data_IF_948929911957
#
_entry.id   IF_948929911957
#
_cell.length_a   1.000
_cell.length_b   1.000
_cell.length_c   1.000
_cell.angle_alpha   90.00
_cell.angle_beta   90.00
_cell.angle_gamma   90.00
#
_symmetry.space_group_name_H-M   'P 1'
#
loop_
_entity.id
_entity.type
_entity.pdbx_description
1 polymer ?
#
# COMPACT_ATOMS: atom_id res chain seq x y z
N UNK A 1 -0.96 40.31 8.77
CA UNK A 1 -0.28 39.67 7.72
C UNK A 1 1.30 40.04 8.08
N UNK A 2 1.64 41.21 7.74
CA UNK A 2 3.37 40.76 7.33
C UNK A 2 4.20 40.24 7.84
N UNK A 3 4.48 39.74 9.26
CA UNK A 3 5.07 38.64 10.40
C UNK A 3 4.93 37.16 9.23
N UNK A 4 3.64 36.98 9.24
CA UNK A 4 3.04 35.31 8.91
C UNK A 4 3.37 35.23 7.51
N UNK A 5 3.62 36.44 6.65
CA UNK A 5 4.45 35.88 5.25
C UNK A 5 5.71 36.10 5.02
N UNK A 6 6.64 36.93 6.00
CA UNK A 6 7.47 36.31 6.23
C UNK A 6 8.45 35.09 6.73
N UNK A 7 7.47 34.48 7.70
CA UNK A 7 7.71 33.34 8.51
C UNK A 7 7.64 32.04 6.85
N UNK A 8 6.14 31.86 6.54
CA UNK A 8 5.67 30.74 5.81
C UNK A 8 5.93 31.39 3.93
N UNK A 9 6.39 32.50 3.79
CA UNK A 9 6.84 32.54 2.27
C UNK A 9 7.90 30.91 1.22
N UNK A 10 8.90 31.08 2.17
CA UNK A 10 9.18 29.64 1.51
C UNK A 10 8.38 28.48 1.49
N UNK A 11 7.59 28.04 2.13
CA UNK A 11 6.32 27.00 2.43
C UNK A 11 5.13 27.32 1.69
N UNK A 12 4.64 28.36 1.16
CA UNK A 12 3.66 29.02 0.13
C UNK A 12 4.50 28.84 -0.90
N UNK A 13 5.57 28.82 -0.95
CA UNK A 13 6.17 28.91 -2.78
C UNK A 13 6.41 27.75 -3.12
N UNK A 14 7.19 26.88 -2.01
CA UNK A 14 7.18 25.34 -2.49
C UNK A 14 5.96 24.73 -2.65
N UNK A 15 4.70 25.13 -1.62
CA UNK A 15 3.45 24.49 -2.17
C UNK A 15 2.75 24.78 -3.08
N UNK A 16 2.75 25.97 -4.03
CA UNK A 16 2.66 26.48 -5.00
C UNK A 16 3.37 25.42 -6.27
N UNK A 17 5.13 25.49 -6.17
CA UNK A 17 5.87 24.64 -6.58
C UNK A 17 5.01 23.02 -6.99
N UNK A 18 4.88 22.39 -5.44
CA UNK A 18 4.36 21.32 -5.69
C UNK A 18 2.84 21.23 -6.07
N UNK A 19 2.22 22.00 -6.16
CA UNK A 19 0.79 22.18 -6.67
C UNK A 19 1.09 22.01 -8.66
N UNK A 20 2.00 22.72 -8.83
CA UNK A 20 2.66 22.57 -10.27
C UNK A 20 3.06 21.38 -10.94
N UNK A 21 4.18 20.71 -9.96
CA UNK A 21 4.61 19.78 -10.25
C UNK A 21 3.76 18.44 -9.97
N UNK A 22 3.06 18.39 -9.40
CA UNK A 22 1.22 17.07 -9.23
C UNK A 22 0.76 17.73 -10.24
N UNK A 23 0.12 18.63 -10.53
CA UNK A 23 -0.52 18.76 -11.50
C UNK A 23 0.11 18.70 -13.03
N UNK A 24 1.32 18.78 -12.99
CA UNK A 24 2.22 18.43 -14.49
C UNK A 24 2.19 16.53 -14.94
N UNK A 25 2.34 16.22 -13.17
CA UNK A 25 2.70 14.52 -13.08
C UNK A 25 0.92 14.61 -13.38
N UNK A 26 0.10 14.31 -13.21
CA UNK A 26 -1.74 14.31 -13.07
C UNK A 26 -2.04 14.23 -14.52
N UNK A 27 -1.71 15.24 -15.43
CA UNK A 27 -1.97 15.53 -16.82
C UNK A 27 -1.22 15.24 -18.14
N UNK A 28 0.55 15.61 -17.61
CA UNK A 28 1.08 15.45 -19.28
C UNK A 28 2.58 14.33 -18.88
N UNK A 29 2.49 13.48 -17.77
CA UNK A 29 3.76 13.23 -17.32
C UNK A 29 3.11 11.74 -17.69
N UNK A 30 4.43 11.35 -18.90
CA UNK A 30 3.90 9.49 -19.16
C UNK A 30 4.83 8.48 -18.44
N UNK A 31 4.48 7.14 -18.36
CA UNK A 31 5.25 6.53 -17.35
C UNK A 31 6.48 5.66 -17.70
N UNK A 32 6.65 5.85 -18.96
CA UNK A 32 7.47 5.94 -19.88
C UNK A 32 8.79 6.98 -19.42
N UNK A 33 8.40 8.11 -18.87
CA UNK A 33 9.36 9.17 -18.87
C UNK A 33 9.87 8.90 -17.96
N UNK A 34 11.05 8.35 -17.65
CA UNK A 34 11.30 7.75 -16.52
C UNK A 34 12.11 8.43 -15.54
N UNK A 35 12.87 9.47 -16.69
CA UNK A 35 14.06 11.21 -15.97
C UNK A 35 12.92 12.29 -15.73
N UNK A 36 12.21 12.30 -15.96
CA UNK A 36 11.13 13.23 -16.04
C UNK A 36 10.35 12.91 -14.93
N UNK A 37 9.73 12.10 -14.33
CA UNK A 37 9.38 10.91 -13.39
C UNK A 37 10.14 10.94 -11.85
N UNK A 38 11.23 11.00 -12.24
CA UNK A 38 12.36 11.36 -10.79
C UNK A 38 12.72 12.23 -10.42
N UNK A 39 12.73 13.19 -11.47
CA UNK A 39 13.35 14.39 -11.46
C UNK A 39 12.23 15.46 -10.37
N UNK A 40 10.88 15.49 -11.52
CA UNK A 40 9.66 15.46 -10.28
C UNK A 40 8.86 15.21 -9.26
N UNK A 41 9.45 13.82 -9.16
CA UNK A 41 9.36 13.14 -7.58
C UNK A 41 10.46 13.49 -6.38
N UNK A 42 11.64 13.96 -7.11
CA UNK A 42 12.51 13.99 -6.08
C UNK A 42 12.38 15.81 -5.74
N UNK A 43 11.80 16.56 -6.48
CA UNK A 43 11.24 18.00 -6.32
C UNK A 43 10.32 17.72 -5.22
N UNK A 44 9.21 17.22 -5.24
CA UNK A 44 7.97 16.80 -4.46
C UNK A 44 8.56 16.34 -2.94
N UNK A 45 9.49 15.59 -3.29
CA UNK A 45 10.11 14.47 -1.71
C UNK A 45 11.08 15.75 -1.16
N UNK A 46 11.70 16.54 -1.38
CA UNK A 46 12.57 17.63 -0.87
C UNK A 46 11.59 18.84 -0.74
N UNK A 47 10.54 18.97 -1.08
CA UNK A 47 9.42 19.87 -0.60
C UNK A 47 8.92 19.26 1.08
N UNK A 48 8.52 17.98 0.30
CA UNK A 48 7.97 17.63 1.73
C UNK A 48 8.66 17.71 2.84
N UNK A 49 9.92 16.86 2.58
CA UNK A 49 10.86 16.68 3.87
C UNK A 49 11.15 18.61 4.55
N UNK A 50 10.85 19.56 3.71
CA UNK A 50 10.96 20.98 4.01
C UNK A 50 9.68 21.71 5.25
N UNK A 51 8.28 20.96 4.32
CA UNK A 51 6.85 21.34 5.12
C UNK A 51 7.00 20.39 6.43
N UNK A 52 7.46 18.76 6.83
CA UNK A 52 7.36 18.15 7.68
C UNK A 52 8.54 19.07 8.93
N UNK A 53 10.02 19.80 8.09
CA UNK A 53 10.97 20.45 9.46
C UNK A 53 10.13 21.44 9.20
N UNK A 54 10.06 21.97 8.83
CA UNK A 54 9.33 23.84 8.98
C UNK A 54 8.09 24.08 9.45
N UNK A 55 7.00 23.62 8.72
CA UNK A 55 5.49 23.37 9.16
C UNK A 55 5.20 22.65 9.93
N UNK A 56 5.32 21.53 11.11
CA UNK A 56 4.83 20.74 12.12
C UNK A 56 3.96 20.88 12.56
N UNK A 57 4.00 22.12 13.17
CA UNK A 57 2.95 22.85 14.17
C UNK A 57 1.79 23.15 13.41
N UNK A 58 2.10 23.73 11.94
CA UNK A 58 0.93 24.84 11.20
C UNK A 58 0.17 23.28 10.85
N UNK A 59 -1.03 22.99 11.33
CA UNK A 59 -1.87 21.40 11.16
C UNK A 59 -2.91 22.12 9.60
N UNK A 60 -2.96 23.40 9.64
CA UNK A 60 -4.21 23.99 8.40
C UNK A 60 -3.17 23.58 7.76
N UNK A 61 -2.23 24.62 7.26
CA UNK A 61 -1.63 24.78 6.14
C UNK A 61 -1.18 23.06 5.77
N UNK A 62 -0.40 22.32 6.70
CA UNK A 62 -0.41 21.05 6.12
C UNK A 62 -1.41 19.85 6.24
N UNK A 63 -2.53 20.05 6.54
CA UNK A 63 -3.71 19.54 6.25
C UNK A 63 -4.18 19.94 4.84
N UNK A 64 -4.37 21.14 4.49
CA UNK A 64 -4.31 22.12 3.05
C UNK A 64 -3.98 21.21 2.48
N UNK A 65 -2.59 21.75 2.10
CA UNK A 65 -1.57 21.29 1.31
C UNK A 65 -1.92 19.48 0.70
N UNK A 66 -2.17 18.70 1.55
CA UNK A 66 -2.29 17.19 1.54
C UNK A 66 -3.55 17.16 0.87
N UNK A 67 -4.35 17.38 1.55
CA UNK A 67 -5.77 17.62 0.48
C UNK A 67 -5.63 18.30 -1.27
N UNK A 68 -5.25 19.07 -1.05
CA UNK A 68 -5.14 20.03 -2.04
C UNK A 68 -4.60 19.60 -3.16
N UNK A 69 -3.19 18.60 -2.95
CA UNK A 69 -2.28 18.05 -3.84
C UNK A 69 -3.14 16.81 -4.34
N UNK A 70 -3.81 16.24 -3.76
CA UNK A 70 -5.04 14.54 -3.69
C UNK A 70 -5.86 15.56 -5.18
N UNK A 71 -6.65 16.47 -5.04
CA UNK A 71 -7.35 17.40 -5.70
C UNK A 71 -6.93 17.14 -7.15
N UNK A 72 -5.67 17.56 -7.12
CA UNK A 72 -5.23 17.98 -8.76
C UNK A 72 -5.11 16.67 -9.58
N UNK A 73 -5.36 15.54 -8.84
CA UNK A 73 -5.70 14.27 -9.40
C UNK A 73 -6.80 13.78 -10.16
N UNK A 74 -7.77 14.48 -9.42
CA UNK A 74 -9.39 14.17 -9.44
C UNK A 74 -10.00 14.07 -11.04
N UNK A 75 -9.70 14.58 -11.85
CA UNK A 75 -10.31 14.78 -13.18
C UNK A 75 -9.02 14.22 -13.65
N UNK A 76 -8.13 13.70 -13.86
CA UNK A 76 -6.51 12.49 -14.25
C UNK A 76 -7.40 11.09 -14.82
N UNK A 77 -6.18 10.94 -15.57
CA UNK A 77 -6.12 9.19 -15.60
C UNK A 77 -4.46 8.84 -14.68
N UNK A 78 -5.15 7.82 -14.14
CA UNK A 78 -4.02 7.13 -13.41
C UNK A 78 -2.89 6.81 -14.88
N UNK A 79 -1.58 7.10 -14.43
CA UNK A 79 -0.67 7.40 -15.20
C UNK A 79 0.23 6.32 -15.03
N UNK A 80 0.39 5.42 -13.86
CA UNK A 80 1.46 4.76 -13.33
C UNK A 80 1.22 2.97 -13.26
N UNK A 81 -0.06 3.07 -13.06
CA UNK A 81 -0.56 1.93 -12.93
C UNK A 81 -2.37 1.51 -14.09
N UNK A 82 -2.52 0.21 -14.76
CA UNK A 82 -3.21 -0.10 -15.55
C UNK A 82 -4.81 -0.48 -14.68
N UNK A 83 -4.74 -1.12 -13.54
CA UNK A 83 -5.15 -1.81 -12.25
C UNK A 83 -6.88 -1.41 -12.44
N UNK A 84 -7.02 0.13 -12.56
CA UNK A 84 -8.01 0.86 -12.51
C UNK A 84 -9.22 -0.22 -13.35
N UNK A 85 -9.20 -0.18 -14.70
CA UNK A 85 -9.31 -1.02 -15.78
C UNK A 85 -10.36 -2.09 -15.46
N UNK A 86 -9.32 -2.56 -14.44
CA UNK A 86 -9.91 -4.20 -13.74
C UNK A 86 -10.80 -3.58 -12.46
N UNK A 87 -10.48 -2.59 -11.71
CA UNK A 87 -11.44 -2.39 -11.04
C UNK A 87 -12.74 -2.17 -10.88
N UNK A 88 -12.85 -1.10 -12.15
CA UNK A 88 -14.42 -0.60 -13.20
C UNK A 88 -14.69 -1.98 -13.99
N UNK A 89 -14.37 -2.91 -14.26
CA UNK A 89 -14.25 -3.95 -14.73
C UNK A 89 -15.30 -4.55 -13.93
N UNK A 90 -14.75 -5.09 -12.91
CA UNK A 90 -14.98 -6.09 -11.69
C UNK A 90 -16.55 -5.64 -11.07
N UNK A 91 -16.43 -4.24 -11.35
CA UNK A 91 -17.65 -3.53 -10.18
C UNK A 91 -18.49 -3.44 -10.92
N UNK A 92 -18.41 -3.60 -12.76
CA UNK A 92 -19.38 -3.38 -13.53
C UNK A 92 -20.25 -5.03 -13.52
N UNK A 93 -19.03 -6.28 -13.46
CA UNK A 93 -19.65 -7.56 -13.38
C UNK A 93 -20.78 -7.92 -12.02
N UNK A 94 -20.28 -7.01 -11.39
CA UNK A 94 -21.26 -7.74 -9.54
C UNK A 94 -22.69 -6.73 -10.13
N UNK A 95 -22.19 -5.30 -10.75
CA UNK A 95 -23.82 -4.97 -11.46
C UNK A 95 -24.75 -5.79 -12.17
N UNK A 96 -24.05 -6.47 -12.67
CA UNK A 96 -24.65 -7.42 -14.12
C UNK A 96 -24.56 -9.01 -13.70
N UNK A 97 -25.08 -9.18 -12.07
CA UNK A 97 -25.13 -10.22 -11.63
C UNK A 97 -23.79 -11.42 -11.51
N UNK A 98 -22.88 -10.58 -12.21
CA UNK A 98 -21.32 -12.31 -12.78
C UNK A 98 -20.58 -11.78 -11.25
N UNK A 99 -20.15 -13.00 -10.71
CA UNK A 99 -18.83 -12.68 -9.86
C UNK A 99 -17.59 -13.13 -10.36
N UNK A 100 -16.74 -11.96 -10.21
CA UNK A 100 -15.82 -11.50 -10.47
C UNK A 100 -14.45 -13.09 -10.50
N UNK A 101 -14.80 -13.69 -9.70
CA UNK A 101 -14.27 -15.03 -9.04
C UNK A 101 -14.62 -16.39 -10.51
N UNK A 102 -15.68 -16.19 -11.12
CA UNK A 102 -16.31 -17.46 -11.73
C UNK A 102 -15.76 -17.05 -13.07
N UNK A 103 -15.43 -16.44 -13.85
CA UNK A 103 -15.01 -16.20 -15.10
C UNK A 103 -14.03 -14.98 -15.34
N UNK A 104 -12.85 -15.37 -16.14
CA UNK A 104 -11.69 -14.00 -16.34
C UNK A 104 -12.59 -13.14 -17.74
N UNK A 105 -11.79 -12.25 -17.58
CA UNK A 105 -12.21 -10.89 -19.05
C UNK A 105 -12.09 -11.88 -20.65
N UNK A 106 -11.30 -12.68 -20.75
CA UNK A 106 -11.03 -13.67 -21.42
C UNK A 106 -12.34 -14.83 -21.92
N UNK A 107 -12.91 -15.03 -21.10
CA UNK A 107 -13.46 -16.12 -21.43
C UNK A 107 -14.91 -15.19 -21.35
N UNK A 108 -15.68 -14.35 -20.63
CA UNK A 108 -16.65 -13.31 -20.89
C UNK A 108 -16.74 -12.86 -22.33
N UNK A 109 -15.45 -12.27 -22.65
CA UNK A 109 -15.48 -11.79 -24.34
C UNK A 109 -15.38 -12.47 -25.48
N UNK A 110 -15.27 -13.94 -25.04
CA UNK A 110 -15.63 -15.10 -26.02
C UNK A 110 -17.03 -15.56 -25.53
N UNK A 111 -17.58 -15.31 -24.88
CA UNK A 111 -19.35 -15.25 -25.12
C UNK A 111 -20.06 -14.40 -26.02
N UNK A 112 -20.86 -15.28 -26.82
CA UNK A 112 -21.68 -14.60 -27.78
C UNK A 112 -22.63 -13.56 -27.47
N UNK A 113 -23.09 -13.67 -26.61
CA UNK A 113 -24.30 -12.67 -25.63
C UNK A 113 -23.71 -11.81 -24.64
N UNK A 114 -21.99 -12.08 -24.28
CA UNK A 114 -22.08 -11.15 -22.94
C UNK A 114 -22.02 -9.40 -23.47
N UNK A 115 -22.69 -9.19 -22.82
CA UNK A 115 -22.83 -7.49 -22.20
C UNK A 115 -22.42 -6.83 -21.34
N UNK A 116 -21.35 -5.86 -21.81
CA UNK A 116 -20.92 -5.17 -20.17
C UNK A 116 -20.92 -3.35 -20.56
N UNK A 117 -20.85 -2.79 -20.16
CA UNK A 117 -20.71 -1.31 -20.31
C UNK A 117 -19.46 -1.24 -20.59
N UNK A 118 -18.94 -0.24 -21.62
CA UNK A 118 -17.65 0.08 -21.90
C UNK A 118 -16.38 -1.50 -21.63
N UNK A 119 -17.30 -2.45 -22.22
CA UNK A 119 -16.30 -3.89 -21.99
C UNK A 119 -14.65 -3.96 -23.29
N UNK A 120 -15.18 -3.38 -24.36
CA UNK A 120 -13.58 -3.16 -25.53
C UNK A 120 -12.79 -2.44 -24.32
N UNK A 121 -13.23 -1.21 -24.43
CA UNK A 121 -12.10 -0.30 -23.43
C UNK A 121 -11.52 -0.82 -22.35
N UNK A 122 -12.30 -1.29 -21.80
CA UNK A 122 -11.95 -1.98 -20.07
C UNK A 122 -11.26 -3.11 -20.47
N UNK A 123 -11.03 -3.84 -21.04
CA UNK A 123 -10.55 -5.44 -21.80
C UNK A 123 -9.45 -4.98 -22.27
N UNK A 124 -8.89 -4.12 -23.42
CA UNK A 124 -7.80 -3.23 -23.95
C UNK A 124 -6.91 -2.70 -22.69
N UNK A 125 -7.51 -1.88 -21.89
CA UNK A 125 -7.23 -1.47 -20.91
C UNK A 125 -5.92 -2.09 -19.92
N UNK A 126 -6.93 -2.97 -19.54
CA UNK A 126 -6.31 -3.95 -18.36
C UNK A 126 -4.99 -4.77 -18.87
N UNK A 127 -5.41 -4.93 -20.04
CA UNK A 127 -4.16 -5.54 -21.14
C UNK A 127 -3.97 -6.92 -20.11
N UNK A 128 -3.14 -8.11 -21.14
CA UNK A 128 -3.40 -9.29 -21.36
C UNK A 128 -2.99 -10.12 -19.99
N UNK A 129 -2.65 -9.48 -19.63
CA UNK A 129 -2.02 -10.39 -18.10
C UNK A 129 -3.36 -10.69 -17.07
N UNK A 130 -3.98 -9.83 -16.86
CA UNK A 130 -5.26 -9.22 -16.01
C UNK A 130 -6.27 -9.90 -17.01
N UNK A 131 -6.04 -9.56 -18.42
CA UNK A 131 -7.70 -9.98 -19.05
C UNK A 131 -7.81 -11.85 -19.09
N UNK A 132 -6.77 -12.48 -18.90
CA UNK A 132 -6.59 -14.36 -18.95
C UNK A 132 -6.59 -14.71 -17.34
N UNK A 133 -6.81 -13.73 -16.26
CA UNK A 133 -6.78 -14.32 -15.18
C UNK A 133 -8.38 -13.80 -14.01
N UNK A 134 -8.77 -14.60 -13.36
CA UNK A 134 -9.71 -14.31 -12.66
C UNK A 134 -9.30 -13.47 -11.28
N UNK A 135 -10.30 -12.70 -11.12
CA UNK A 135 -9.88 -11.67 -10.26
C UNK A 135 -9.07 -12.51 -8.95
N UNK A 136 -8.06 -11.56 -8.43
CA UNK A 136 -7.07 -11.52 -7.54
C UNK A 136 -7.54 -10.82 -6.27
N UNK A 137 -8.19 -9.55 -6.45
CA UNK A 137 -8.87 -8.97 -5.23
C UNK A 137 -9.91 -9.30 -4.24
N UNK A 138 -9.60 -9.19 -2.66
CA UNK A 138 -10.38 -9.45 -1.78
C UNK A 138 -12.57 -9.11 -1.96
N UNK A 139 -12.69 -9.72 -1.13
CA UNK A 139 -14.47 -9.42 -1.40
C UNK A 139 -14.98 -8.08 -1.12
N UNK A 140 -13.82 -7.21 0.45
CA UNK A 140 -14.99 -6.46 0.52
C UNK A 140 -14.58 -5.23 -1.07
N UNK A 141 -13.17 -5.21 -0.99
CA UNK A 141 -12.51 -4.63 -2.45
C UNK A 141 -13.20 -4.69 -3.00
N UNK A 142 -13.83 -6.26 -3.83
CA UNK A 142 -15.12 -5.91 -4.93
C UNK A 142 -15.83 -5.04 -4.77
N UNK A 143 -16.64 -5.22 -3.04
CA UNK A 143 -17.82 -4.22 -3.36
C UNK A 143 -17.55 -2.46 -3.04
N UNK A 144 -16.05 -2.63 -2.79
CA UNK A 144 -15.94 -1.14 -2.75
C UNK A 144 -15.61 -1.25 -4.42
N UNK A 145 -15.59 -1.68 -5.30
CA UNK A 145 -15.41 -1.12 -7.09
C UNK A 145 -17.07 -1.36 -7.67
N UNK A 146 -17.94 -1.98 -7.49
CA UNK A 146 -19.48 -2.36 -7.31
C UNK A 146 -19.66 -0.28 -6.62
N UNK A 147 -19.38 -0.58 -5.98
CA UNK A 147 -20.36 0.85 -5.26
C UNK A 147 -19.55 2.16 -5.73
N UNK A 148 -18.09 2.04 -6.21
CA UNK A 148 -17.31 3.01 -6.68
C UNK A 148 -17.84 3.18 -8.09
N UNK A 149 -17.78 2.26 -9.07
CA UNK A 149 -19.13 2.19 -10.21
C UNK A 149 -20.69 2.42 -9.96
N UNK A 150 -21.62 2.18 -9.18
CA UNK A 150 -22.67 3.16 -8.93
C UNK A 150 -22.70 4.71 -8.52
N UNK A 151 -21.52 4.84 -7.84
CA UNK A 151 -21.84 6.48 -7.11
C UNK A 151 -20.94 6.97 -8.76
N UNK A 152 -20.21 6.25 -9.54
CA UNK A 152 -19.47 6.93 -10.61
C UNK A 152 -20.74 7.06 -11.93
N UNK A 153 -22.17 6.50 -11.72
CA UNK A 153 -23.20 6.54 -12.55
C UNK A 153 -23.07 5.65 -13.93
N UNK A 154 -22.08 4.36 -13.21
CA UNK A 154 -21.23 3.28 -14.80
C UNK A 154 -20.58 3.97 -15.50
N UNK A 155 -19.99 5.11 -15.28
CA UNK A 155 -19.18 5.63 -16.47
C UNK A 155 -17.93 5.52 -16.17
N UNK A 156 -16.96 5.47 -16.98
CA UNK A 156 -15.34 5.08 -17.05
C UNK A 156 -14.95 6.56 -15.76
N UNK A 157 -15.29 7.72 -16.68
CA UNK A 157 -14.62 9.19 -15.77
C UNK A 157 -15.86 8.99 -13.86
N UNK A 158 -16.82 8.94 -13.93
CA UNK A 158 -17.70 9.07 -12.68
C UNK A 158 -16.99 7.83 -12.16
N UNK A 159 -16.38 6.95 -12.20
CA UNK A 159 -16.30 5.24 -11.40
C UNK A 159 -14.95 5.78 -10.78
N UNK A 160 -13.77 6.35 -11.58
CA UNK A 160 -12.55 6.93 -11.43
C UNK A 160 -12.64 8.01 -10.61
N UNK A 161 -13.70 9.28 -10.67
CA UNK A 161 -13.90 10.26 -9.81
C UNK A 161 -14.10 9.63 -8.46
N UNK A 162 -15.64 8.82 -8.26
CA UNK A 162 -15.53 7.59 -7.04
C UNK A 162 -14.78 7.33 -6.53
N UNK A 163 -13.74 6.47 -7.22
CA UNK A 163 -12.50 5.81 -6.38
C UNK A 163 -12.16 6.76 -5.84
N UNK A 164 -11.39 8.22 -6.20
CA UNK A 164 -10.29 9.20 -5.62
C UNK A 164 -11.16 9.27 -4.82
N UNK A 165 -12.47 9.46 -4.21
CA UNK A 165 -13.19 10.38 -3.35
C UNK A 165 -13.44 9.77 -2.02
N UNK A 166 -13.37 8.02 -2.71
CA UNK A 166 -13.46 7.06 -1.37
C UNK A 166 -12.41 7.15 -0.78
N UNK A 167 -10.89 7.00 -1.19
CA UNK A 167 -9.73 6.74 -1.30
C UNK A 167 -9.02 8.27 -0.17
N UNK A 168 -9.68 9.53 -0.79
CA UNK A 168 -9.76 10.64 -0.12
C UNK A 168 -9.95 10.36 1.02
N UNK A 169 -11.22 10.12 1.33
CA UNK A 169 -11.86 9.67 2.98
C UNK A 169 -11.11 9.08 3.54
N UNK A 170 -10.58 8.12 3.05
CA UNK A 170 -9.73 7.40 3.95
C UNK A 170 -8.58 7.78 4.23
N UNK A 171 -7.96 8.33 3.10
CA UNK A 171 -6.99 9.10 4.14
C UNK A 171 -6.72 10.09 4.90
N UNK A 172 -8.23 11.15 4.58
CA UNK A 172 -8.43 12.00 5.63
C UNK A 172 -8.46 11.26 6.89
N UNK A 173 -9.51 10.56 6.98
CA UNK A 173 -9.70 9.30 7.79
C UNK A 173 -8.65 8.55 8.74
N UNK A 174 -7.66 8.49 8.17
CA UNK A 174 -5.74 7.60 8.32
C UNK A 174 -5.53 8.77 9.14
N UNK A 175 -5.45 10.20 8.73
CA UNK A 175 -4.74 11.28 9.49
C UNK A 175 -5.92 11.28 10.76
N UNK A 176 -7.09 11.50 10.79
CA UNK A 176 -7.47 11.91 11.85
C UNK A 176 -7.62 10.29 13.09
N UNK A 177 -7.37 9.44 12.48
CA UNK A 177 -7.65 8.57 13.42
C UNK A 177 -6.09 8.62 14.38
N UNK A 178 -5.06 8.16 12.82
CA UNK A 178 -3.88 7.91 13.29
C UNK A 178 -3.23 8.78 14.27
N UNK A 179 -3.01 10.55 13.93
CA UNK A 179 -3.05 11.76 14.98
C UNK A 179 -4.15 10.88 16.28
N UNK A 180 -5.43 10.96 16.70
CA UNK A 180 -5.95 10.16 17.72
C UNK A 180 -5.03 8.93 18.42
N UNK A 181 -4.77 8.24 17.74
CA UNK A 181 -3.40 6.95 18.07
C UNK A 181 -2.90 7.65 18.75
N UNK A 182 -1.77 8.09 18.22
CA UNK A 182 -0.43 9.09 18.29
C UNK A 182 -0.66 9.97 19.88
N UNK A 183 -2.00 10.24 20.03
CA UNK A 183 -1.91 11.02 20.93
C UNK A 183 -2.13 9.87 22.54
N UNK A 184 -2.78 8.72 22.01
CA UNK A 184 -2.77 7.75 23.17
C UNK A 184 -1.89 7.28 23.64
N UNK A 185 -0.80 7.67 22.64
CA UNK A 185 0.61 6.80 22.53
C UNK A 185 1.56 7.67 23.06
N UNK A 186 1.74 8.72 23.67
CA UNK A 186 2.38 9.89 23.71
C UNK A 186 3.43 9.99 22.55
N UNK A 187 2.84 10.26 21.83
CA UNK A 187 3.65 10.69 20.31
C UNK A 187 2.65 11.55 19.74
N UNK A 188 3.92 12.44 19.11
CA UNK A 188 3.62 13.76 19.08
C UNK A 188 2.82 13.97 17.32
N UNK A 189 1.80 14.10 17.71
CA UNK A 189 0.52 14.17 16.49
C UNK A 189 0.87 14.79 14.96
N UNK A 190 2.11 15.44 15.03
CA UNK A 190 2.44 15.77 13.16
C UNK A 190 3.07 14.54 12.95
N UNK A 191 3.20 13.80 13.36
CA UNK A 191 4.15 12.73 13.39
C UNK A 191 3.32 11.77 11.93
N UNK A 192 1.53 12.34 12.28
CA UNK A 192 0.97 11.52 10.86
C UNK A 192 1.25 11.93 9.64
N UNK A 193 1.58 13.14 9.67
CA UNK A 193 2.34 14.09 8.32
C UNK A 193 3.25 13.39 7.54
N UNK A 194 4.29 12.61 8.26
CA UNK A 194 4.62 11.97 7.62
C UNK A 194 4.50 10.92 6.72
N UNK A 195 3.03 10.07 6.81
CA UNK A 195 2.34 9.38 5.89
C UNK A 195 1.52 10.46 4.83
N UNK A 196 0.68 11.06 5.30
CA UNK A 196 -0.50 12.09 4.96
C UNK A 196 -0.06 13.46 3.64
N UNK A 197 1.36 13.55 3.97
CA UNK A 197 2.28 14.19 2.93
C UNK A 197 2.71 13.38 2.24
N UNK A 198 3.59 12.10 2.45
CA UNK A 198 4.58 11.48 1.44
C UNK A 198 4.04 11.68 -0.10
N UNK A 199 5.06 12.04 -0.96
CA UNK A 199 5.04 11.99 -2.17
C UNK A 199 4.27 10.82 -2.78
N UNK A 200 4.65 9.57 -2.39
CA UNK A 200 4.32 8.48 -2.63
C UNK A 200 3.20 7.74 -2.36
N UNK A 201 2.70 8.52 -1.50
CA UNK A 201 1.21 7.80 -0.64
C UNK A 201 0.20 8.94 -1.75
N UNK A 202 0.77 10.25 -2.20
CA UNK A 202 -0.31 10.92 -2.89
C UNK A 202 -0.43 10.53 -4.51
N UNK A 203 1.14 10.46 -4.81
CA UNK A 203 0.60 9.63 -6.20
C UNK A 203 0.05 8.04 -6.52
N UNK A 204 0.52 7.37 -5.58
CA UNK A 204 0.64 6.08 -6.03
C UNK A 204 -1.20 5.63 -5.17
N UNK A 205 -1.51 6.20 -4.04
CA UNK A 205 -2.85 5.76 -3.24
C UNK A 205 -4.05 7.02 -4.64
N UNK A 206 -3.95 8.19 -4.38
CA UNK A 206 -4.56 9.20 -4.94
C UNK A 206 -4.83 9.38 -6.45
N UNK A 207 -3.40 9.67 -7.10
CA UNK A 207 -3.24 8.81 -8.40
C UNK A 207 -3.35 8.24 -9.31
N UNK A 208 -2.80 7.29 -9.07
CA UNK A 208 -2.94 5.53 -9.54
C UNK A 208 -4.08 4.75 -8.72
N UNK A 209 -5.37 5.62 -7.99
CA UNK A 209 -6.34 5.10 -7.65
C UNK A 209 -5.82 3.35 -6.48
N UNK A 210 -4.64 3.29 -5.84
CA UNK A 210 -4.48 1.87 -4.97
C UNK A 210 -5.15 2.05 -3.75
N UNK A 211 -6.26 0.93 -3.52
CA UNK A 211 -7.27 1.05 -2.60
C UNK A 211 -6.34 0.35 -1.30
N UNK A 212 -4.77 0.70 -1.40
CA UNK A 212 -4.37 0.14 0.00
C UNK A 212 -4.23 1.58 0.82
N UNK A 213 -4.57 2.76 0.15
CA UNK A 213 -4.81 4.13 0.99
C UNK A 213 -6.13 3.42 1.90
N UNK A 214 -7.17 2.81 1.61
CA UNK A 214 -8.24 2.35 2.44
C UNK A 214 -8.13 1.25 2.95
N UNK A 215 -7.37 0.40 2.77
CA UNK A 215 -7.05 -0.57 3.86
C UNK A 215 -6.06 0.06 4.96
N UNK A 216 -5.02 0.85 4.91
CA UNK A 216 -4.34 1.47 5.84
C UNK A 216 -5.25 2.10 6.24
N UNK A 217 -6.80 2.92 6.14
CA UNK A 217 -7.19 3.49 7.16
C UNK A 217 -8.10 2.23 8.12
N UNK A 218 -8.30 1.33 7.44
CA UNK A 218 -9.45 0.17 8.06
C UNK A 218 -8.20 -0.50 9.06
N UNK A 219 -7.17 -0.74 8.90
CA UNK A 219 -6.06 -0.88 10.38
C UNK A 219 -5.45 0.12 10.90
N UNK A 220 -5.47 1.09 10.41
CA UNK A 220 -5.79 2.25 11.08
C UNK A 220 -6.66 2.48 12.33
N UNK A 221 -8.24 2.20 11.85
CA UNK A 221 -9.14 2.49 12.71
C UNK A 221 -9.23 1.14 13.81
N UNK A 222 -8.92 0.25 13.23
CA UNK A 222 -8.54 -0.68 14.23
C UNK A 222 -7.24 -0.76 15.40
N UNK A 223 -6.33 -0.50 15.04
CA UNK A 223 -5.42 0.31 15.89
C UNK A 223 -6.00 1.27 17.09
N UNK A 224 -6.92 2.09 16.72
CA UNK A 224 -7.42 3.19 17.64
C UNK A 224 -8.28 2.80 18.06
N UNK A 225 -9.46 1.77 17.31
CA UNK A 225 -10.39 0.89 18.46
C UNK A 225 -10.34 0.41 19.42
N UNK A 226 -8.92 -0.34 19.25
CA UNK A 226 -8.49 -1.54 20.68
C UNK A 226 -7.94 -1.03 21.16
N UNK A 227 -6.96 0.19 20.83
CA UNK A 227 -6.04 0.65 22.34
C UNK A 227 -6.93 2.05 22.62
N UNK A 228 -8.30 2.24 22.03
CA UNK A 228 -9.20 2.69 22.68
C UNK A 228 -10.15 1.94 24.00
N UNK A 229 -9.71 0.68 24.06
CA UNK A 229 -10.63 -0.03 24.91
C UNK A 229 -11.94 -0.78 23.93
N UNK A 230 -12.17 -0.12 22.45
CA UNK A 230 -13.15 -0.47 21.86
C UNK A 230 -12.98 -1.79 20.60
N UNK A 231 -12.12 -3.18 21.49
CA UNK A 231 -12.17 -4.31 20.63
C UNK A 231 -12.71 -5.38 19.81
N UNK A 232 -14.35 -5.12 20.21
CA UNK A 232 -14.79 -5.28 18.71
C UNK A 232 -14.82 -4.78 17.35
N UNK A 233 -15.14 -3.58 17.64
CA UNK A 233 -14.93 -2.06 16.52
C UNK A 233 -13.56 -2.46 16.15
N UNK A 234 -12.88 -3.08 16.57
CA UNK A 234 -11.31 -3.40 16.57
C UNK A 234 -11.07 -4.06 15.31
N UNK A 235 -11.92 -5.13 16.16
CA UNK A 235 -11.78 -6.58 15.10
C UNK A 235 -12.25 -6.48 13.91
N UNK A 236 -13.34 -5.79 13.95
CA UNK A 236 -14.80 -5.51 12.71
C UNK A 236 -13.41 -4.63 11.33
N UNK A 237 -13.18 -3.38 12.25
CA UNK A 237 -12.45 -2.58 10.96
C UNK A 237 -11.10 -3.56 10.52
N UNK A 238 -10.64 -4.24 11.86
CA UNK A 238 -9.09 -5.38 11.11
C UNK A 238 -9.62 -5.87 10.40
N UNK A 239 -10.78 -6.74 10.05
CA UNK A 239 -11.48 -7.46 9.36
C UNK A 239 -11.90 -6.87 7.84
N UNK A 240 -12.30 -5.71 7.93
CA UNK A 240 -12.34 -4.91 7.38
C UNK A 240 -11.08 -4.68 5.94
N UNK A 241 -9.96 -3.88 7.05
CA UNK A 241 -8.71 -4.36 6.44
C UNK A 241 -8.14 -5.80 5.82
N UNK A 242 -8.44 -6.59 5.90
CA UNK A 242 -8.15 -7.93 5.83
C UNK A 242 -8.54 -8.15 4.42
N UNK A 243 -9.83 -7.88 4.39
CA UNK A 243 -11.35 -7.88 3.40
C UNK A 243 -10.47 -7.03 1.67
N UNK A 244 -9.81 -6.09 2.03
CA UNK A 244 -9.78 -4.88 1.03
C UNK A 244 -8.15 -5.69 0.53
N UNK A 245 -7.40 -5.87 1.35
CA UNK A 245 -6.14 -6.73 0.50
C UNK A 245 -5.53 -7.55 1.90
N UNK A 246 -4.93 -9.01 1.76
CA UNK A 246 -4.06 -9.82 2.76
C UNK A 246 -3.24 -9.52 2.89
N UNK A 247 -2.14 -8.13 2.93
CA UNK A 247 -1.23 -8.13 3.41
C UNK A 247 -1.42 -7.79 5.27
N UNK A 248 -2.83 -7.27 5.81
CA UNK A 248 -2.69 -6.92 7.14
C UNK A 248 -2.88 -8.38 7.92
N UNK A 249 -3.08 -9.58 6.92
CA UNK A 249 -3.44 -11.04 7.81
C UNK A 249 -1.97 -11.53 8.42
N UNK A 250 -1.08 -11.05 7.50
CA UNK A 250 0.53 -11.49 8.22
C UNK A 250 0.56 -10.86 9.88
N UNK A 251 -0.09 -9.79 10.37
CA UNK A 251 0.24 -9.55 11.59
C UNK A 251 -0.82 -10.57 12.27
N UNK A 252 -1.51 -11.39 12.05
CA UNK A 252 -2.42 -11.78 13.21
C UNK A 252 -1.94 -12.69 14.16
N UNK A 253 -0.89 -13.11 14.10
CA UNK A 253 -0.12 -13.95 15.12
C UNK A 253 0.64 -12.57 15.94
N UNK A 254 1.05 -11.36 15.80
CA UNK A 254 1.73 -10.55 16.71
C UNK A 254 0.33 -9.85 17.72
N UNK A 255 -1.04 -10.55 17.63
CA UNK A 255 -2.05 -10.09 18.60
C UNK A 255 -2.23 -11.34 19.98
N UNK A 256 -1.66 -12.48 19.18
CA UNK A 256 -1.58 -13.79 20.44
C UNK A 256 -1.22 -13.07 21.93
N UNK A 257 -0.16 -12.28 22.52
CA UNK A 257 0.02 -11.53 23.16
C UNK A 257 -1.34 -10.44 23.57
N UNK A 258 -1.45 -9.51 23.09
CA UNK A 258 -1.92 -8.84 22.85
C UNK A 258 -3.43 -8.89 23.48
N UNK A 259 -4.07 -9.52 22.97
CA UNK A 259 -5.03 -10.09 23.91
C UNK A 259 -4.86 -10.98 25.13
N UNK A 260 -5.96 -11.10 26.01
CA UNK A 260 -6.32 -12.67 26.79
C UNK A 260 -7.03 -13.43 26.26
N UNK A 261 -6.63 -14.40 26.72
CA UNK A 261 -7.44 -15.61 25.61
C UNK A 261 -8.42 -15.64 25.25
N UNK A 262 -9.75 -15.24 26.11
CA UNK A 262 -11.33 -14.58 25.50
C UNK A 262 -11.53 -13.72 24.83
N UNK A 263 -10.95 -12.70 24.70
CA UNK A 263 -10.92 -11.61 23.62
C UNK A 263 -9.88 -12.43 22.20
N UNK A 264 -8.83 -12.97 22.50
CA UNK A 264 -8.50 -13.56 21.53
C UNK A 264 -9.52 -14.71 20.30
N UNK A 265 -9.61 -15.35 21.32
CA UNK A 265 -11.02 -16.04 20.37
C UNK A 265 -11.86 -15.15 19.85
N UNK A 266 -12.74 -14.41 20.44
CA UNK A 266 -13.91 -14.04 20.13
C UNK A 266 -13.00 -12.35 18.62
N UNK A 267 -12.32 -12.25 19.11
CA UNK A 267 -11.12 -11.21 18.21
C UNK A 267 -10.81 -12.11 16.61
N UNK A 268 -10.05 -13.22 16.68
CA UNK A 268 -10.00 -14.09 15.59
C UNK A 268 -11.54 -14.66 15.10
N UNK A 269 -12.28 -15.18 15.84
CA UNK A 269 -14.10 -15.76 15.05
C UNK A 269 -14.46 -13.96 14.28
N UNK A 270 -14.45 -13.15 14.60
CA UNK A 270 -15.25 -11.43 13.98
C UNK A 270 -14.47 -11.39 13.42
N UNK A 271 -13.35 -11.75 13.10
CA UNK A 271 -12.52 -11.56 11.52
C UNK A 271 -13.12 -12.61 10.76
N UNK A 272 -12.73 -13.95 10.94
CA UNK A 272 -13.38 -15.12 10.43
C UNK A 272 -14.79 -15.27 9.81
N UNK A 273 -15.56 -14.55 10.80
CA UNK A 273 -17.15 -13.91 10.45
C UNK A 273 -17.32 -12.88 9.51
N UNK A 274 -16.58 -12.29 9.54
CA UNK A 274 -16.49 -10.96 8.78
C UNK A 274 -15.99 -11.32 7.54
N UNK A 275 -15.07 -12.14 7.31
CA UNK A 275 -14.82 -12.22 6.11
C UNK A 275 -15.44 -13.70 5.20
N UNK A 276 -15.83 -14.33 6.14
CA UNK A 276 -17.17 -15.13 5.29
C UNK A 276 -18.17 -14.62 4.95
N UNK A 277 -18.92 -13.69 5.64
CA UNK A 277 -19.72 -13.00 5.44
C UNK A 277 -19.85 -11.71 4.23
N UNK A 278 -18.60 -11.17 4.10
CA UNK A 278 -17.70 -10.66 2.59
C UNK A 278 -17.97 -11.29 1.31
N UNK A 279 -17.78 -12.30 1.83
CA UNK A 279 -17.43 -13.49 0.48
C UNK A 279 -19.25 -13.90 0.59
N UNK A 280 -19.97 -13.86 1.21
CA UNK A 280 -21.83 -14.53 0.61
C UNK A 280 -21.67 -13.64 -0.21
N UNK A 281 -21.93 -12.57 -0.94
CA UNK A 281 -22.20 -12.27 -1.85
C UNK A 281 -21.56 -12.40 -3.52
N UNK A 282 -20.64 -12.66 -2.74
CA UNK A 282 -19.93 -13.14 -4.76
C UNK A 282 -19.46 -14.46 -4.82
N UNK A 283 -19.89 -15.63 -3.73
CA UNK A 283 -19.75 -17.09 -3.55
C UNK A 283 -20.14 -17.39 -4.76
N UNK A 284 -19.00 -18.55 -5.33
CA UNK A 284 -19.22 -19.07 -6.34
C UNK A 284 -18.83 -20.70 -6.08
N UNK A 285 -19.45 -21.81 -6.60
CA UNK A 285 -18.67 -23.46 -5.85
C UNK A 285 -17.14 -23.35 -6.57
N UNK A 286 -16.84 -22.56 -7.78
CA UNK A 286 -15.14 -22.37 -8.32
C UNK A 286 -14.12 -21.03 -7.65
N UNK A 287 -14.88 -20.72 -6.32
CA UNK A 287 -14.42 -19.20 -5.86
C UNK A 287 -12.99 -19.80 -5.19
N UNK A 288 -12.92 -21.36 -4.59
CA UNK A 288 -11.86 -21.74 -3.66
C UNK A 288 -10.58 -21.98 -4.78
N UNK A 289 -11.32 -22.63 -5.74
CA UNK A 289 -10.34 -23.22 -6.74
C UNK A 289 -9.79 -22.01 -7.73
N UNK A 290 -10.73 -21.35 -8.69
CA UNK A 290 -10.00 -19.84 -9.06
C UNK A 290 -9.19 -19.25 -8.31
N UNK A 291 -9.77 -18.90 -7.25
CA UNK A 291 -8.71 -17.76 -6.40
C UNK A 291 -7.81 -18.24 -5.89
N UNK A 292 -7.40 -19.52 -5.59
CA UNK A 292 -6.24 -20.15 -5.52
C UNK A 292 -5.13 -20.34 -6.13
N UNK A 293 -5.68 -20.76 -7.68
CA UNK A 293 -4.93 -20.39 -8.85
C UNK A 293 -4.31 -18.90 -8.93
N UNK A 294 -5.31 -17.94 -8.64
CA UNK A 294 -4.65 -16.88 -9.23
C UNK A 294 -4.03 -16.04 -8.11
N UNK A 295 -4.18 -16.44 -6.82
CA UNK A 295 -2.90 -16.31 -5.57
C UNK A 295 -1.50 -16.48 -5.61
N UNK A 296 -1.58 -17.94 -5.89
CA UNK A 296 -0.53 -18.70 -6.45
C UNK A 296 0.64 -18.39 -7.48
N UNK A 297 -0.09 -18.14 -8.72
CA UNK A 297 0.46 -17.16 -9.34
C UNK A 297 0.96 -16.01 -9.19
N UNK A 298 0.48 -15.12 -8.43
CA UNK A 298 1.03 -13.64 -8.23
C UNK A 298 2.25 -14.33 -7.43
N UNK A 299 1.71 -14.86 -6.25
CA UNK A 299 3.48 -14.87 -5.27
C UNK A 299 4.17 -15.99 -5.83
N UNK A 300 4.24 -16.77 -7.02
CA UNK A 300 4.79 -17.95 -7.13
C UNK A 300 5.47 -17.38 -8.78
N UNK A 301 5.24 -16.60 -9.60
CA UNK A 301 5.72 -16.90 -10.94
C UNK A 301 5.81 -15.09 -11.23
N UNK A 302 5.43 -14.22 -10.43
CA UNK A 302 5.65 -12.19 -10.53
C UNK A 302 7.20 -12.01 -10.11
N UNK A 303 7.55 -11.24 -10.25
CA UNK A 303 8.66 -10.33 -10.36
C UNK A 303 8.74 -9.03 -9.96
N UNK A 304 8.80 -8.27 -9.49
CA UNK A 304 8.66 -6.61 -9.78
C UNK A 304 9.58 -5.94 -8.24
N UNK A 305 10.86 -5.43 -8.62
CA UNK A 305 11.52 -4.46 -7.75
C UNK A 305 12.29 -5.34 -6.81
N UNK A 306 12.63 -6.74 -7.40
CA UNK A 306 12.91 -7.85 -6.65
C UNK A 306 13.84 -8.11 -6.02
N UNK A 307 14.09 -7.21 -5.28
CA UNK A 307 15.70 -6.95 -4.53
C UNK A 307 16.78 -8.10 -4.27
N UNK A 308 16.55 -8.77 -3.09
CA UNK A 308 17.24 -9.82 -2.24
C UNK A 308 17.45 -10.92 -3.30
N UNK A 309 15.50 -11.00 -3.52
CA UNK A 309 15.80 -12.60 -4.33
C UNK A 309 16.58 -12.27 -5.55
N UNK A 310 16.38 -11.37 -6.72
CA UNK A 310 17.23 -11.03 -7.47
C UNK A 310 19.33 -11.12 -7.49
N UNK A 311 19.40 -10.82 -6.39
CA UNK A 311 20.47 -11.00 -5.59
C UNK A 311 20.90 -12.50 -5.55
N UNK A 312 20.17 -13.54 -4.79
CA UNK A 312 19.90 -14.67 -4.44
C UNK A 312 19.79 -15.74 -5.67
N UNK A 313 19.11 -15.38 -6.69
CA UNK A 313 18.62 -15.78 -8.44
C UNK A 313 20.43 -15.68 -8.87
N UNK A 314 20.69 -14.41 -8.76
CA UNK A 314 21.92 -14.79 -9.52
C UNK A 314 23.04 -15.80 -9.31
N UNK A 315 23.25 -15.47 -7.57
CA UNK A 315 24.32 -16.50 -7.11
C UNK A 315 23.66 -18.38 -7.43
N UNK A 316 22.28 -18.00 -7.37
CA UNK A 316 22.04 -20.13 -7.51
C UNK A 316 22.22 -20.34 -8.66
N UNK A 317 21.91 -19.30 -9.85
CA UNK A 317 22.15 -19.72 -10.73
C UNK A 317 23.33 -20.11 -12.08
N UNK A 318 24.33 -19.10 -10.96
CA UNK A 318 25.29 -18.93 -11.67
C UNK A 318 26.42 -20.60 -10.98
N UNK A 319 25.61 -20.75 -9.83
CA UNK A 319 26.79 -22.05 -9.06
C UNK A 319 26.18 -23.36 -8.78
N UNK A 320 24.82 -23.14 -9.13
CA UNK A 320 24.02 -24.38 -8.78
C UNK A 320 23.70 -24.84 -9.91
N UNK A 321 23.48 -24.74 -11.03
CA UNK A 321 22.91 -24.71 -12.24
C UNK A 321 21.14 -25.35 -12.06
N UNK A 322 21.02 -24.68 -11.40
CA UNK A 322 19.22 -24.61 -10.90
C UNK A 322 18.58 -23.30 -11.86
N UNK A 323 17.92 -23.25 -12.66
CA UNK A 323 17.25 -23.06 -13.86
C UNK A 323 16.44 -21.62 -13.10
N UNK A 324 16.71 -19.78 -13.55
CA UNK A 324 15.96 -19.28 -13.08
C UNK A 324 14.33 -19.33 -12.46
N UNK A 325 13.39 -20.16 -13.49
CA UNK A 325 12.40 -20.16 -13.38
C UNK A 325 11.40 -21.63 -12.50
N UNK A 326 13.08 -22.59 -12.54
CA UNK A 326 12.44 -23.28 -11.07
C UNK A 326 12.94 -22.78 -9.59
N UNK A 327 13.66 -21.97 -9.60
CA UNK A 327 14.30 -21.07 -8.35
C UNK A 327 13.08 -20.59 -8.21
N UNK A 328 12.71 -19.19 -8.37
CA UNK A 328 11.62 -18.62 -8.41
C UNK A 328 10.36 -19.57 -8.11
N UNK A 329 9.90 -20.76 -8.46
CA UNK A 329 9.07 -21.42 -7.29
C UNK A 329 9.62 -22.01 -6.59
N UNK A 330 10.63 -22.29 -6.43
CA UNK A 330 10.99 -23.31 -4.56
C UNK A 330 11.17 -21.81 -3.85
N UNK A 331 11.87 -20.43 -4.49
CA UNK A 331 11.64 -19.11 -3.35
C UNK A 331 10.49 -18.91 -3.21
N UNK A 332 9.22 -19.19 -3.72
CA UNK A 332 8.21 -18.62 -3.29
C UNK A 332 7.27 -19.14 -2.89
N UNK A 333 7.53 -20.50 -2.52
CA UNK A 333 7.26 -21.26 -1.66
C UNK A 333 8.03 -21.09 -0.15
N UNK A 334 8.75 -20.65 0.01
CA UNK A 334 9.76 -20.69 1.14
C UNK A 334 9.66 -19.39 2.10
N UNK A 335 9.14 -18.18 0.58
CA UNK A 335 8.90 -17.03 1.19
C UNK A 335 8.06 -17.18 2.77
N UNK A 336 6.77 -17.48 2.53
CA UNK A 336 5.83 -17.39 3.14
C UNK A 336 6.04 -18.24 4.17
N UNK A 337 6.44 -19.34 4.36
CA UNK A 337 7.04 -20.46 5.36
C UNK A 337 7.80 -19.15 6.48
N UNK A 338 9.32 -18.57 5.77
CA UNK A 338 9.77 -17.67 6.48
C UNK A 338 8.89 -16.20 7.17
N UNK A 339 7.96 -15.69 6.09
CA UNK A 339 7.17 -14.94 7.12
C UNK A 339 6.24 -15.16 8.18
N UNK A 340 5.73 -16.25 8.15
CA UNK A 340 5.52 -17.10 9.65
C UNK A 340 6.00 -17.18 10.62
N UNK A 341 7.14 -18.09 10.30
CA UNK A 341 8.40 -17.95 11.19
C UNK A 341 8.26 -17.10 11.88
N UNK A 342 9.31 -15.92 11.18
CA UNK A 342 9.79 -14.86 12.00
C UNK A 342 8.21 -13.83 12.66
N UNK A 343 6.75 -14.19 12.11
CA UNK A 343 5.58 -13.24 12.70
C UNK A 343 5.52 -13.90 14.22
N UNK A 344 5.47 -15.34 14.25
CA UNK A 344 5.64 -16.33 15.56
C UNK A 344 6.43 -16.50 16.30
N UNK A 345 7.94 -15.78 15.80
CA UNK A 345 9.01 -14.73 16.83
C UNK A 345 8.46 -13.72 17.58
N UNK A 346 8.34 -12.90 16.19
CA UNK A 346 7.68 -11.45 17.16
C UNK A 346 6.70 -11.88 18.04
N UNK A 347 5.89 -12.34 17.50
CA UNK A 347 4.91 -12.48 18.37
C UNK A 347 4.78 -12.99 20.35
N UNK A 348 6.09 -14.30 20.02
CA UNK A 348 6.11 -15.03 21.32
C UNK A 348 7.18 -14.17 22.10
N UNK A 349 8.29 -13.84 21.01
CA UNK A 349 9.44 -12.97 22.19
C UNK A 349 9.21 -11.69 22.15
N UNK A 350 8.65 -11.09 21.58
CA UNK A 350 8.09 -10.00 21.90
C UNK A 350 7.21 -9.01 23.02
N UNK A 351 7.21 -8.56 23.46
CA UNK A 351 6.54 -7.56 24.73
C UNK A 351 5.20 -7.28 23.99
N UNK A 352 4.63 -7.50 22.81
CA UNK A 352 3.49 -7.07 22.03
C UNK A 352 1.68 -6.81 23.36
N UNK A 353 1.79 -6.70 23.53
CA UNK A 353 0.75 -6.57 24.93
C UNK A 353 1.00 -4.73 24.80
N UNK A 354 2.36 -4.08 24.41
CA UNK A 354 2.13 -2.69 24.36
C UNK A 354 1.68 -2.25 22.82
N UNK A 355 0.81 -1.30 22.43
CA UNK A 355 0.21 -0.90 21.04
C UNK A 355 1.95 -0.66 20.30
N UNK A 356 2.39 0.26 20.78
CA UNK A 356 3.76 0.58 20.14
C UNK A 356 4.75 -0.28 20.23
N UNK A 357 4.84 -1.62 20.72
CA UNK A 357 5.62 -2.69 20.82
C UNK A 357 5.21 -3.42 19.31
N UNK A 358 3.99 -3.30 19.55
CA UNK A 358 2.95 -4.49 18.18
C UNK A 358 3.13 -3.54 17.50
N UNK A 359 2.69 -2.47 17.05
CA UNK A 359 3.44 -1.71 15.58
C UNK A 359 4.64 -1.51 15.26
N UNK A 360 5.70 -1.68 16.11
CA UNK A 360 7.22 -2.05 15.48
C UNK A 360 7.32 -3.39 15.06
N UNK A 361 6.45 -4.20 16.06
CA UNK A 361 6.67 -5.56 15.38
C UNK A 361 5.97 -6.06 13.96
N UNK A 362 5.10 -4.99 13.71
CA UNK A 362 3.91 -5.07 12.41
C UNK A 362 5.10 -4.24 11.09
N UNK A 363 6.09 -2.97 11.71
CA UNK A 363 6.92 -2.78 11.05
C UNK A 363 7.96 -3.87 10.43
N UNK A 364 8.39 -4.57 11.52
CA UNK A 364 9.95 -5.35 11.38
C UNK A 364 9.12 -6.69 10.48
N UNK A 365 8.01 -7.04 10.71
CA UNK A 365 7.21 -8.01 10.02
C UNK A 365 7.21 -7.79 8.39
N UNK A 366 6.57 -6.66 8.28
CA UNK A 366 6.50 -6.02 6.83
C UNK A 366 7.32 -5.99 5.95
N UNK A 367 8.71 -5.33 6.65
CA UNK A 367 9.61 -4.79 5.98
C UNK A 367 10.67 -6.15 5.83
N UNK A 368 11.00 -7.52 6.80
CA UNK A 368 11.49 -8.45 6.35
C UNK A 368 10.61 -9.16 5.13
N UNK A 369 9.66 -9.02 5.20
CA UNK A 369 8.38 -9.72 3.96
C UNK A 369 8.71 -9.18 3.16
N UNK A 370 9.07 -7.52 2.63
CA UNK A 370 9.09 -6.98 1.35
C UNK A 370 10.97 -6.86 0.86
N UNK A 371 11.30 -7.16 1.74
CA UNK A 371 12.99 -7.64 1.52
C UNK A 371 13.23 -8.67 0.59
N UNK A 372 12.31 -10.34 1.40
CA UNK A 372 12.44 -11.11 1.31
C UNK A 372 11.07 -11.61 -0.24
N UNK A 373 10.42 -10.78 -0.75
CA UNK A 373 9.54 -10.52 -2.02
C UNK A 373 10.37 -10.62 -3.22
N UNK A 374 9.96 -11.51 -4.10
CA UNK A 374 9.52 -11.46 -5.52
C UNK A 374 9.45 -10.05 -5.86
N UNK A 375 8.15 -9.32 -5.08
CA UNK A 375 7.11 -8.97 -5.74
C UNK A 375 6.77 -7.44 -5.00
N UNK A 376 7.78 -6.55 -5.25
CA UNK A 376 7.71 -5.39 -4.25
C UNK A 376 7.02 -3.44 -4.96
N UNK A 377 5.79 -3.75 -5.52
CA UNK A 377 5.57 -2.45 -5.72
C UNK A 377 5.41 -1.37 -4.71
N UNK A 378 5.50 -0.09 -5.37
CA UNK A 378 5.51 1.00 -4.76
C UNK A 378 4.66 1.36 -3.96
N UNK A 379 3.40 0.80 -4.60
CA UNK A 379 2.46 1.47 -3.54
C UNK A 379 2.23 0.44 -2.21
N UNK A 380 3.46 -0.66 -2.41
CA UNK A 380 3.26 -1.62 -0.71
C UNK A 380 3.82 -0.77 -0.27
N UNK A 381 4.74 -0.16 0.04
CA UNK A 381 5.41 0.62 0.78
C UNK A 381 4.41 1.93 1.30
N UNK A 382 3.51 2.60 1.03
CA UNK A 382 2.68 3.24 1.64
C UNK A 382 2.19 2.53 3.36
N UNK A 383 2.24 1.21 3.32
CA UNK A 383 1.83 0.34 4.33
C UNK A 383 2.88 0.66 5.71
N UNK A 384 4.16 0.55 5.13
CA UNK A 384 5.31 0.68 6.01
C UNK A 384 5.60 2.44 6.24
N UNK A 385 5.31 3.00 5.15
CA UNK A 385 5.23 4.55 5.56
C UNK A 385 4.18 4.43 6.61
N UNK A 386 3.11 4.43 6.52
CA UNK A 386 1.96 4.78 7.52
C UNK A 386 2.35 4.19 9.25
N UNK A 387 3.19 2.25 8.80
CA UNK A 387 3.51 2.07 10.85
C UNK A 387 4.91 2.88 10.82
N UNK A 388 5.49 3.43 10.09
CA UNK A 388 6.47 3.60 10.49
C UNK A 388 6.63 5.42 11.15
N UNK A 389 5.28 6.02 11.13
CA UNK A 389 4.70 7.07 11.52
C UNK A 389 4.63 7.20 12.86
N UNK A 390 4.32 5.84 13.36
CA UNK A 390 4.11 5.58 15.19
C UNK A 390 5.20 5.13 15.54
N UNK A 391 6.64 5.17 15.33
CA UNK A 391 7.76 4.91 15.45
C UNK A 391 9.08 5.97 15.34
N UNK A 392 10.19 5.78 15.90
CA UNK A 392 11.12 6.34 15.77
C UNK A 392 12.19 6.18 14.04
N UNK A 393 11.69 4.71 13.38
CA UNK A 393 12.68 4.34 12.06
C UNK A 393 11.62 5.62 11.25
N UNK A 394 13.01 5.74 10.73
CA UNK A 394 12.85 6.46 9.16
C UNK A 394 13.44 5.86 7.85
N UNK A 395 13.78 4.63 8.10
CA UNK A 395 14.27 3.77 6.48
C UNK A 395 12.91 3.59 5.71
N UNK A 396 11.45 3.73 6.35
CA UNK A 396 10.64 3.38 5.38
C UNK A 396 10.20 5.07 4.39
N UNK A 397 10.36 6.10 5.57
CA UNK A 397 10.18 7.17 4.52
C UNK A 397 11.31 7.18 3.34
N UNK A 398 13.01 7.02 3.08
CA UNK A 398 13.78 6.19 2.70
C UNK A 398 13.64 6.01 1.82
N UNK A 399 13.13 4.54 1.85
CA UNK A 399 12.69 3.45 1.07
C UNK A 399 11.46 4.17 0.13
N UNK A 400 10.86 4.73 0.85
CA UNK A 400 9.44 5.85 -0.18
C UNK A 400 10.22 6.85 -1.04
N UNK A 401 11.25 7.48 -1.00
CA UNK A 401 11.77 7.91 -1.87
C UNK A 401 12.74 7.02 -2.82
N UNK A 402 13.04 6.65 -2.33
CA UNK A 402 13.90 5.42 -3.58
C UNK A 402 13.52 4.52 -4.24
N UNK A 403 12.23 4.04 -4.12
CA UNK A 403 11.24 2.96 -4.94
C UNK A 403 11.17 3.67 -6.40
N UNK A 404 10.83 4.62 -6.21
CA UNK A 404 10.91 5.45 -7.87
C UNK A 404 11.96 5.09 -8.67
N UNK A 405 13.15 4.48 -8.63
CA UNK A 405 13.87 4.20 -9.07
C UNK A 405 13.58 2.80 -9.50
N UNK A 406 12.08 1.91 -9.38
CA UNK A 406 12.12 0.80 -9.76
C UNK A 406 10.80 1.21 -11.43
N UNK A 407 10.20 2.43 -11.35
CA UNK A 407 9.62 2.94 -12.85
C UNK A 407 10.67 2.50 -14.34
N UNK A 408 11.94 2.83 -13.90
CA UNK A 408 12.70 2.24 -15.02
C UNK A 408 12.31 1.03 -16.34
N UNK A 409 11.75 0.35 -15.08
CA UNK A 409 11.44 -0.90 -15.55
C UNK A 409 10.39 -0.49 -16.86
N UNK A 410 9.47 0.27 -16.79
CA UNK A 410 8.36 0.69 -17.67
C UNK A 410 8.91 1.06 -18.62
N UNK A 411 10.08 1.84 -18.87
CA UNK A 411 10.79 2.45 -20.12
C UNK A 411 11.46 1.78 -20.59
N UNK A 412 11.78 0.30 -20.45
CA UNK A 412 12.20 -0.79 -21.25
C UNK A 412 11.80 -1.36 -22.04
N UNK A 413 12.34 -2.39 -23.02
CA UNK A 413 11.40 -3.65 -23.53
C UNK A 413 11.33 -5.05 -22.41
N UNK A 414 9.86 -5.35 -22.64
CA UNK A 414 9.55 -6.35 -21.64
C UNK A 414 9.65 -5.98 -20.05
N UNK A 415 9.51 -4.63 -19.76
CA UNK A 415 9.41 -4.56 -18.64
C UNK A 415 10.87 -4.61 -17.59
N UNK A 416 12.00 -5.08 -18.12
CA UNK A 416 12.97 -5.49 -17.69
C UNK A 416 13.71 -4.60 -16.81
N UNK A 417 14.58 -5.00 -15.24
CA UNK A 417 14.67 -4.33 -14.36
C UNK A 417 16.22 -3.84 -14.75
N UNK A 418 16.35 -2.92 -14.08
CA UNK A 418 18.39 -2.75 -13.76
C UNK A 418 18.50 -3.02 -12.41
N UNK A 419 19.99 -4.08 -12.45
CA UNK A 419 20.26 -4.51 -11.10
C UNK A 419 21.01 -4.06 -10.70
N UNK A 420 21.33 -2.81 -11.42
CA UNK A 420 22.30 -1.55 -10.77
C UNK A 420 21.49 -0.91 -9.98
N UNK A 421 20.40 -0.23 -10.44
CA UNK A 421 19.58 0.21 -9.84
C UNK A 421 19.00 -0.44 -8.22
N UNK A 422 18.28 -1.83 -8.53
CA UNK A 422 17.78 -2.33 -8.11
C UNK A 422 19.26 -2.13 -6.71
N UNK A 423 20.18 -2.58 -6.81
CA UNK A 423 21.59 -2.99 -5.94
C UNK A 423 21.51 -1.38 -5.19
N UNK A 424 21.85 -0.51 -5.62
CA UNK A 424 21.37 0.86 -5.46
C UNK A 424 20.86 1.07 -4.14
N UNK A 425 19.31 1.03 -4.90
CA UNK A 425 17.82 1.48 -3.87
C UNK A 425 17.97 0.24 -2.54
N UNK A 426 18.11 -0.93 -2.57
CA UNK A 426 18.43 -2.28 -1.49
C UNK A 426 19.71 -1.98 -0.87
N UNK A 427 20.45 -1.71 -1.21
CA UNK A 427 22.03 -1.38 -0.51
C UNK A 427 21.57 0.00 0.62
N UNK A 428 20.89 1.06 -0.19
CA UNK A 428 20.71 2.33 0.59
C UNK A 428 19.70 2.09 1.63
N UNK A 429 18.13 1.37 1.42
CA UNK A 429 17.76 1.22 2.31
C UNK A 429 17.94 0.06 3.01
N UNK A 430 18.46 -0.91 2.76
CA UNK A 430 19.52 -2.25 4.23
C UNK A 430 20.36 -1.41 4.74
N UNK A 431 20.85 -0.74 4.10
CA UNK A 431 22.01 0.37 5.17
C UNK A 431 21.23 1.54 6.51
N UNK A 432 20.42 2.05 5.40
CA UNK A 432 19.35 2.66 6.28
C UNK A 432 18.50 1.87 7.84
N UNK A 433 17.90 0.92 7.88
CA UNK A 433 17.32 -0.22 8.34
C UNK A 433 18.55 -0.84 9.41
N UNK A 434 19.43 -0.95 9.09
CA UNK A 434 20.55 -1.44 9.72
C UNK A 434 21.31 -0.20 10.59
N UNK A 435 21.70 0.45 10.33
CA UNK A 435 22.04 1.70 10.89
C UNK A 435 20.70 2.53 12.01
N UNK A 436 19.26 2.08 11.52
CA UNK A 436 18.51 2.64 12.85
C UNK A 436 18.71 1.19 13.45
N UNK A 437 18.59 0.82 13.09
CA UNK A 437 18.21 -0.63 14.27
C UNK A 437 19.42 -0.52 15.09
N UNK A 438 20.57 -0.30 14.55
CA UNK A 438 22.04 -0.62 15.73
C UNK A 438 21.88 0.59 16.62
N UNK A 439 21.47 1.70 16.00
CA UNK A 439 21.63 2.93 17.10
C UNK A 439 19.91 3.30 17.53
N UNK A 440 18.85 3.18 17.68
CA UNK A 440 18.27 3.27 18.15
C UNK A 440 17.66 2.27 19.38
N UNK A 441 18.38 1.13 19.23
CA UNK A 441 18.57 0.17 20.54
C UNK A 441 19.32 0.60 21.52
N UNK A 442 20.34 1.49 20.89
CA UNK A 442 21.21 2.59 22.44
C UNK A 442 20.41 3.12 23.16
N UNK A 443 20.33 2.88 24.61
CA UNK A 443 20.02 3.74 25.42
C UNK A 443 20.28 5.10 24.99
N UNK A 444 19.88 6.17 24.92
CA UNK A 444 20.59 7.42 24.82
C UNK A 444 21.34 7.73 26.34
N UNK A 445 22.17 7.91 26.65
CA UNK A 445 23.18 7.95 27.77
C UNK A 445 22.74 9.78 27.57
N UNK A 446 22.05 10.02 28.64
CA UNK A 446 21.78 11.29 28.57
C UNK A 446 22.99 12.00 28.58
N UNK A 447 24.04 12.20 28.31
CA UNK A 447 25.30 13.12 27.90
C UNK A 447 23.98 14.18 27.14
N UNK A 448 23.65 14.93 27.97
CA UNK A 448 24.15 16.44 28.68
C UNK A 448 23.67 17.14 29.47
N UNK A 449 23.89 17.14 30.65
CA UNK A 449 23.92 17.83 32.23
C UNK A 449 23.82 19.12 31.22
N UNK A 450 23.02 20.35 31.78
CA UNK A 450 22.82 21.56 31.92
C UNK A 450 22.34 22.32 30.42
#
# INVERSE_FOLDING_TARGET
MSAFWKLHRMALGLGLVSALVYAFQAHALEREQTLILWASFGILFAAYLYFIQREKLNFRFLLGLGIGFRLLFLCADPFLSQDFYRFIWDGLLIWEGYSPYQFSPNELMAMPDFQLPMAQELYEGMGTLSAKHFSNYPPLNQLIFALSVALGGKTYWGSIIAMRILILGADIGTLYFGRKLLRLLNIAPYQAFWYFLNPLVIMELSGNLHFEGIMIFFFCLALYSIQSGHWIRGSLAYASSISLKLVPLLFMPLWLRYFKSKHLFWFYAFIGGFVLLSLLPLYSPEFLEHYQETISLWFGNFRFNAGLYSFVEYWVTEYSNLPAWKFIKVYGQWVPVATIVLALLLALLRKNEEMPVLIRSCLYLLSFYFFISTTVHPWYLCFLVFLGSFTSYRFPIGWSALVILSYAAYARENFSESTTLLGIEYFLVIGLFVYEFLNLKKPKLRLWKK
#
